data_IF_922005842354
#
_entry.id   IF_922005842354
#
_cell.length_a   1.000
_cell.length_b   1.000
_cell.length_c   1.000
_cell.angle_alpha   90.00
_cell.angle_beta   90.00
_cell.angle_gamma   90.00
#
_symmetry.space_group_name_H-M   'P 1'
#
loop_
_entity.id
_entity.type
_entity.pdbx_description
1 polymer ?
#
# COMPACT_ATOMS: atom_id res chain seq x y z
N UNK A 1 8.52 10.17 28.55
CA UNK A 1 7.67 11.00 27.60
C UNK A 1 7.15 10.06 27.00
N UNK A 2 5.53 9.26 26.73
CA UNK A 2 5.29 8.48 25.97
C UNK A 2 5.35 8.89 24.61
N UNK A 3 5.97 7.79 23.95
CA UNK A 3 6.19 8.01 22.31
C UNK A 3 4.72 7.35 22.40
N UNK A 4 3.79 8.70 22.00
CA UNK A 4 2.43 8.28 21.07
C UNK A 4 3.08 7.19 19.86
N UNK A 5 2.81 6.33 19.43
CA UNK A 5 3.61 5.39 18.52
C UNK A 5 2.24 5.36 18.19
N UNK A 6 2.53 6.42 16.24
CA UNK A 6 1.51 7.20 15.29
C UNK A 6 1.05 5.91 14.80
N UNK A 7 -0.16 4.75 15.26
CA UNK A 7 -0.94 4.13 15.24
C UNK A 7 -1.07 4.09 13.51
N UNK A 8 -0.30 3.07 12.59
CA UNK A 8 0.10 3.24 11.06
C UNK A 8 -1.91 3.05 10.87
N UNK A 9 -2.20 3.77 10.15
CA UNK A 9 -3.50 3.59 9.58
C UNK A 9 -3.44 3.67 8.07
N UNK A 10 -4.76 3.26 6.88
CA UNK A 10 -4.77 2.72 5.83
C UNK A 10 -4.54 4.20 5.32
N UNK A 11 -5.76 5.53 5.58
CA UNK A 11 -5.13 6.75 5.13
C UNK A 11 -3.78 7.08 5.13
N UNK A 12 -3.45 7.28 6.24
CA UNK A 12 -1.37 7.26 6.29
C UNK A 12 -0.77 6.64 5.49
N UNK A 13 -0.87 5.01 4.89
CA UNK A 13 -0.05 4.42 4.51
C UNK A 13 -0.35 4.78 2.46
N UNK A 14 -2.08 5.45 2.40
CA UNK A 14 -2.38 5.67 1.06
C UNK A 14 -1.80 7.18 0.85
N UNK A 15 -1.47 8.10 1.45
CA UNK A 15 -1.29 9.32 1.73
C UNK A 15 0.45 8.90 1.32
N UNK A 16 1.06 8.61 2.44
CA UNK A 16 2.41 8.40 1.75
C UNK A 16 2.93 7.61 0.53
N UNK A 17 2.38 6.64 0.12
CA UNK A 17 2.49 5.98 -0.99
C UNK A 17 2.24 6.37 -1.96
N UNK A 18 0.88 7.72 -2.22
CA UNK A 18 0.59 8.21 -3.11
C UNK A 18 1.81 9.23 -3.36
N UNK A 19 2.51 10.01 -2.12
CA UNK A 19 3.46 11.49 -2.40
C UNK A 19 4.53 10.37 -3.06
N UNK A 20 4.82 9.31 -2.09
CA UNK A 20 6.35 8.60 -2.87
C UNK A 20 6.20 8.27 -4.11
N UNK A 21 5.39 8.16 -5.09
CA UNK A 21 5.05 8.08 -6.28
C UNK A 21 4.44 8.94 -7.10
N UNK A 22 4.38 9.84 -6.67
CA UNK A 22 4.07 11.21 -7.16
C UNK A 22 2.52 10.95 -8.10
N UNK A 23 1.52 10.64 -7.58
CA UNK A 23 0.49 10.38 -8.14
C UNK A 23 -0.51 10.94 -7.13
N UNK A 24 -2.10 10.93 -7.48
CA UNK A 24 -2.92 11.26 -6.60
C UNK A 24 -3.62 10.17 -5.57
N UNK A 25 -4.21 10.59 -4.93
CA UNK A 25 -4.76 9.85 -3.63
C UNK A 25 -5.42 9.23 -3.88
N UNK A 26 -6.71 10.01 -4.99
CA UNK A 26 -7.57 9.52 -5.72
C UNK A 26 -7.55 8.35 -6.91
N UNK A 27 -5.95 7.92 -7.32
CA UNK A 27 -5.49 7.30 -8.37
C UNK A 27 -5.42 6.06 -7.71
N UNK A 28 -5.06 6.19 -6.42
CA UNK A 28 -5.23 4.76 -5.70
C UNK A 28 -6.46 4.16 -5.65
N UNK A 29 -7.60 5.00 -5.37
CA UNK A 29 -9.16 4.59 -4.75
C UNK A 29 -9.66 4.66 -7.11
N UNK A 30 -9.26 5.26 -7.99
CA UNK A 30 -9.73 4.65 -9.06
C UNK A 30 -9.43 3.24 -9.38
N UNK A 31 -10.29 3.17 -10.59
CA UNK A 31 -10.78 1.98 -11.63
C UNK A 31 -9.88 1.32 -12.31
N UNK A 32 -8.51 2.35 -12.18
CA UNK A 32 -7.43 2.82 -13.67
C UNK A 32 -6.35 1.57 -13.52
N UNK A 33 -6.02 0.92 -14.22
CA UNK A 33 -5.13 -0.39 -14.30
C UNK A 33 -4.17 0.35 -15.21
N UNK A 34 -3.20 1.29 -15.67
CA UNK A 34 -2.02 1.06 -15.98
C UNK A 34 -0.99 1.26 -15.00
N UNK A 35 0.04 0.54 -15.38
CA UNK A 35 1.15 0.21 -14.46
C UNK A 35 1.72 1.16 -13.41
N UNK A 36 1.54 2.23 -13.69
CA UNK A 36 2.15 3.41 -12.84
C UNK A 36 1.23 4.23 -12.00
N UNK A 37 0.37 3.06 -11.92
CA UNK A 37 -1.23 3.53 -10.66
C UNK A 37 -1.34 2.56 -10.48
N UNK A 38 -1.59 1.11 -10.85
CA UNK A 38 -1.93 -0.49 -10.10
C UNK A 38 -0.28 -0.75 -9.43
N UNK A 39 0.86 -0.11 -9.56
CA UNK A 39 2.09 -0.77 -8.91
C UNK A 39 1.96 -0.35 -7.56
N UNK A 40 1.94 1.03 -7.55
CA UNK A 40 1.91 1.88 -6.19
C UNK A 40 0.48 1.50 -5.77
N UNK A 41 -1.23 0.90 -6.19
CA UNK A 41 -2.08 0.99 -5.13
C UNK A 41 -1.80 -0.42 -4.78
N UNK A 42 -1.34 -1.49 -5.82
CA UNK A 42 -0.69 -2.50 -5.02
C UNK A 42 0.30 -2.94 -3.61
N UNK A 43 1.19 -1.79 -4.01
CA UNK A 43 2.11 -1.57 -2.51
C UNK A 43 1.70 -1.04 -1.70
N UNK A 44 0.53 -0.25 -2.17
CA UNK A 44 0.03 0.16 -0.40
C UNK A 44 -0.99 -0.53 0.07
N UNK A 45 -1.54 -1.41 -0.57
CA UNK A 45 -2.42 -2.57 0.01
C UNK A 45 -1.68 -3.53 0.83
N UNK A 46 -0.48 -3.90 0.24
CA UNK A 46 0.66 -5.02 0.84
C UNK A 46 1.04 -3.97 2.04
N UNK A 47 1.30 -2.94 2.02
CA UNK A 47 1.81 -2.30 3.10
C UNK A 47 0.70 -2.10 4.08
N UNK A 48 -0.44 -1.68 3.61
CA UNK A 48 -1.63 -1.93 4.71
C UNK A 48 -2.24 -3.26 5.54
N UNK A 49 -1.33 -4.50 4.94
CA UNK A 49 -1.92 -6.02 5.42
C UNK A 49 -0.77 -6.24 6.58
N UNK A 50 0.81 -5.10 6.19
CA UNK A 50 1.43 -5.94 6.82
C UNK A 50 1.60 -4.89 8.22
N UNK A 51 1.63 -3.66 7.80
CA UNK A 51 1.65 -2.40 8.93
C UNK A 51 0.15 -2.18 9.80
N UNK A 52 -0.98 -3.41 9.34
CA UNK A 52 -2.10 -2.86 9.93
C UNK A 52 -3.33 -4.15 10.56
N UNK A 53 -3.77 -4.06 11.30
CA UNK A 53 -4.75 -5.08 11.95
C UNK A 53 -6.00 -5.65 10.34
N UNK A 54 -6.25 -4.62 9.99
CA UNK A 54 -7.48 -4.80 9.19
C UNK A 54 -7.28 -6.28 8.42
N UNK A 55 -8.31 -6.83 8.25
CA UNK A 55 -8.49 -7.64 7.23
C UNK A 55 -8.93 -7.38 5.48
N UNK A 56 -8.54 -7.77 4.75
CA UNK A 56 -8.32 -7.87 3.66
C UNK A 56 -9.90 -7.43 2.71
N UNK A 57 -11.25 -7.74 3.54
CA UNK A 57 -12.30 -7.44 3.04
C UNK A 57 -12.30 -5.36 2.88
N UNK A 58 -12.07 -5.64 4.37
CA UNK A 58 -11.80 -4.15 5.29
C UNK A 58 -10.53 -3.03 4.47
N UNK A 59 -9.26 -3.76 4.07
CA UNK A 59 -8.73 -2.76 3.52
C UNK A 59 -9.09 -2.60 1.93
N UNK A 60 -9.84 -3.59 1.06
CA UNK A 60 -10.34 -3.50 0.07
C UNK A 60 -11.29 -2.09 -0.18
N UNK A 61 -12.22 -2.11 0.99
CA UNK A 61 -13.05 -0.98 1.05
C UNK A 61 -12.64 0.11 1.11
N UNK A 62 -11.47 0.34 1.94
CA UNK A 62 -10.76 1.76 1.76
C UNK A 62 -9.61 2.01 0.66
N UNK A 63 -9.96 0.90 -0.39
CA UNK A 63 -9.21 1.29 -1.66
C UNK A 63 -10.07 1.45 -2.78
N UNK A 64 -11.73 1.80 -2.18
CA UNK A 64 -12.69 1.94 -3.25
C UNK A 64 -13.47 1.06 -3.89
N UNK A 65 -13.70 0.14 -2.63
CA UNK A 65 -14.91 -1.00 -2.71
C UNK A 65 -14.03 -2.09 -3.38
N UNK A 66 -13.00 -2.55 -3.31
CA UNK A 66 -12.29 -3.37 -3.80
C UNK A 66 -12.66 -4.67 -3.09
N UNK A 67 -12.58 -5.97 -4.10
CA UNK A 67 -13.11 -7.27 -3.86
C UNK A 67 -12.31 -7.78 -2.76
N UNK A 68 -11.73 -7.90 -1.77
CA UNK A 68 -10.86 -9.09 -0.74
C UNK A 68 -9.92 -9.58 -1.57
N UNK A 69 -10.58 -10.52 -3.12
CA UNK A 69 -9.21 -11.34 -3.46
C UNK A 69 -8.70 -10.03 -4.25
N UNK A 70 -8.68 -9.19 -4.64
CA UNK A 70 -7.99 -8.07 -5.42
C UNK A 70 -6.76 -7.33 -4.32
N UNK A 71 -7.13 -7.61 -3.07
CA UNK A 71 -5.91 -7.20 -2.09
C UNK A 71 -5.21 -8.45 -1.77
N UNK A 72 -5.97 -9.45 -1.85
CA UNK A 72 -4.89 -11.06 -1.69
C UNK A 72 -4.15 -11.00 -2.97
N UNK A 73 -4.75 -10.44 -4.02
CA UNK A 73 -3.48 -11.02 -5.36
C UNK A 73 -2.50 -9.57 -5.44
N UNK A 74 -2.87 -8.22 -5.09
CA UNK A 74 -1.86 -7.58 -4.93
C UNK A 74 -0.60 -7.96 -3.64
N UNK A 75 -1.43 -8.16 -2.70
CA UNK A 75 -0.15 -9.15 -1.74
C UNK A 75 0.50 -9.99 -2.34
N UNK A 76 0.30 -11.05 -2.92
CA UNK A 76 0.30 -11.92 -3.83
C UNK A 76 1.91 -11.23 -4.90
N UNK A 77 1.18 -10.59 -5.26
CA UNK A 77 2.04 -9.87 -6.71
C UNK A 77 3.31 -8.96 -6.23
N UNK A 78 2.97 -8.56 -4.96
CA UNK A 78 4.13 -7.03 -4.38
C UNK A 78 5.24 -8.31 -3.66
N UNK A 79 4.81 -9.48 -3.42
CA UNK A 79 5.75 -10.14 -2.57
C UNK A 79 6.70 -10.76 -3.82
N UNK A 80 6.23 -11.46 -4.89
CA UNK A 80 6.61 -12.03 -5.94
C UNK A 80 7.64 -11.20 -6.48
N UNK A 81 7.30 -9.66 -6.61
CA UNK A 81 7.71 -8.47 -7.42
C UNK A 81 9.24 -8.34 -6.56
N UNK A 82 9.22 -8.20 -4.98
CA UNK A 82 10.37 -7.74 -4.45
C UNK A 82 11.21 -8.78 -4.40
N UNK A 83 11.39 -10.35 -4.71
CA UNK A 83 12.31 -11.19 -4.93
C UNK A 83 12.79 -11.11 -6.42
N UNK A 84 12.04 -10.34 -7.21
CA UNK A 84 12.80 -9.93 -8.22
C UNK A 84 13.00 -8.88 -8.50
N UNK A 85 12.82 -8.20 -8.85
CA UNK A 85 12.84 -6.80 -9.32
C UNK A 85 12.96 -5.41 -7.67
N UNK A 86 14.78 -5.26 -8.01
CA UNK A 86 15.50 -4.11 -6.96
C UNK A 86 14.93 -3.19 -6.65
N UNK A 87 13.78 -2.56 -7.52
CA UNK A 87 13.40 -1.18 -7.23
C UNK A 87 12.08 -1.52 -6.58
N UNK A 88 11.45 -2.66 -6.77
CA UNK A 88 9.96 -2.50 -6.03
C UNK A 88 10.59 -3.03 -4.55
N UNK A 89 11.47 -3.60 -4.19
CA UNK A 89 11.98 -3.88 -3.24
C UNK A 89 12.46 -2.38 -2.32
N UNK A 90 13.62 -1.83 -3.04
CA UNK A 90 13.70 -0.37 -2.26
C UNK A 90 12.71 0.25 -2.08
N UNK A 91 11.25 0.67 -3.20
CA UNK A 91 10.48 1.00 -2.93
C UNK A 91 9.52 0.58 -1.40
N UNK A 92 9.64 -0.78 -1.03
CA UNK A 92 8.91 -1.26 0.17
C UNK A 92 9.87 -0.38 0.83
N UNK A 93 10.96 -0.62 1.12
CA UNK A 93 11.92 -0.72 2.69
C UNK A 93 11.97 1.14 2.85
N UNK A 94 12.07 1.84 1.45
CA UNK A 94 11.70 3.50 1.70
C UNK A 94 10.44 3.83 1.86
N UNK A 95 9.00 3.20 2.01
CA UNK A 95 7.86 3.19 2.44
C UNK A 95 7.63 2.71 3.52
N UNK A 96 8.30 1.57 3.97
CA UNK A 96 8.17 0.95 5.22
C UNK A 96 8.91 1.57 6.16
N UNK A 97 9.95 2.16 6.09
CA UNK A 97 10.70 3.23 7.21
C UNK A 97 9.96 4.55 7.35
N UNK A 98 9.21 5.10 6.29
CA UNK A 98 8.83 5.78 6.33
C UNK A 98 7.59 5.95 7.30
N UNK A 99 6.77 4.89 7.22
CA UNK A 99 5.73 4.78 7.99
C UNK A 99 5.54 4.13 9.12
N UNK A 100 6.83 3.76 9.51
CA UNK A 100 7.25 3.07 11.03
C UNK A 100 8.47 4.01 12.12
N UNK A 101 8.37 5.72 11.39
CA UNK A 101 9.35 6.28 11.86
C UNK A 101 8.43 7.04 12.99
#
# INVERSE_FOLDING_TARGET
MAIQARQVSVDNIQKTVAEYYNIKLSDLLSKRRSRSIARPRQMSMFLAKELTNYSLPEIGESFGGRDHTTVLHACKKIKELRDFNNEIEEDYRNLFRALTI
#
